data_IF_483102394271
#
_entry.id   IF_483102394271
#
_cell.length_a   1.000
_cell.length_b   1.000
_cell.length_c   1.000
_cell.angle_alpha   90.00
_cell.angle_beta   90.00
_cell.angle_gamma   90.00
#
_symmetry.space_group_name_H-M   'P 1'
#
loop_
_entity.id
_entity.type
_entity.pdbx_description
1 polymer ?
#
# COMPACT_ATOMS: atom_id res chain seq x y z
N UNK A 1 -25.24 -33.00 -60.53
CA UNK A 1 -23.58 -32.22 -60.27
C UNK A 1 -23.33 -31.01 -59.31
N UNK A 2 -22.64 -31.84 -58.03
CA UNK A 2 -21.14 -31.22 -57.78
C UNK A 2 -21.10 -29.75 -58.51
N UNK A 3 -20.99 -29.10 -57.31
CA UNK A 3 -20.01 -27.95 -57.71
C UNK A 3 -20.01 -27.38 -56.79
N UNK A 4 -18.28 -27.60 -56.04
CA UNK A 4 -17.36 -26.91 -54.76
C UNK A 4 -17.53 -25.60 -55.12
N UNK A 5 -17.22 -24.67 -55.10
CA UNK A 5 -16.95 -23.54 -55.34
C UNK A 5 -16.52 -22.42 -53.77
N UNK A 6 -15.41 -22.91 -53.40
CA UNK A 6 -14.65 -21.93 -52.28
C UNK A 6 -14.87 -20.12 -52.77
N UNK A 7 -15.21 -19.46 -51.90
CA UNK A 7 -15.01 -18.01 -51.86
C UNK A 7 -14.91 -17.54 -50.69
N UNK A 8 -13.46 -16.71 -51.30
CA UNK A 8 -12.58 -15.69 -50.26
C UNK A 8 -12.81 -14.60 -49.80
N UNK A 9 -13.47 -13.51 -48.79
CA UNK A 9 -13.91 -12.24 -48.73
C UNK A 9 -14.20 -12.07 -47.58
N UNK A 10 -13.76 -11.41 -46.32
CA UNK A 10 -12.96 -10.20 -46.33
C UNK A 10 -12.17 -10.21 -44.83
N UNK A 11 -10.94 -9.43 -45.11
CA UNK A 11 -9.96 -9.17 -43.47
C UNK A 11 -11.03 -7.73 -42.66
N UNK A 12 -10.84 -7.09 -42.10
CA UNK A 12 -11.02 -7.52 -40.80
C UNK A 12 -11.72 -5.63 -40.30
N UNK A 13 -12.73 -5.86 -39.26
CA UNK A 13 -12.59 -4.72 -38.21
C UNK A 13 -13.97 -5.33 -37.01
N UNK A 14 -13.63 -5.09 -35.85
CA UNK A 14 -14.02 -4.40 -34.76
C UNK A 14 -13.86 -4.20 -33.55
N UNK A 15 -13.24 -2.95 -33.18
CA UNK A 15 -12.48 -2.18 -32.68
C UNK A 15 -13.36 -2.60 -31.18
N UNK A 16 -13.07 -2.18 -30.01
CA UNK A 16 -13.39 -2.08 -28.89
C UNK A 16 -13.20 -2.54 -27.90
N UNK A 17 -11.99 -3.18 -27.11
CA UNK A 17 -12.01 -2.26 -25.75
C UNK A 17 -10.75 -2.24 -25.47
N UNK A 18 -9.99 -1.22 -25.72
CA UNK A 18 -8.67 -0.93 -24.90
C UNK A 18 -9.20 -0.93 -22.73
N UNK A 19 -9.09 -1.78 -22.47
CA UNK A 19 -9.61 -1.45 -20.97
C UNK A 19 -7.79 -1.33 -20.90
N UNK A 20 -7.43 -0.07 -20.08
CA UNK A 20 -6.61 0.45 -19.74
C UNK A 20 -5.89 -0.29 -18.82
N UNK A 21 -5.37 -1.56 -18.89
CA UNK A 21 -4.16 -2.11 -17.75
C UNK A 21 -3.66 -1.15 -16.86
N UNK A 22 -3.71 -0.48 -16.27
CA UNK A 22 -2.83 0.43 -14.95
C UNK A 22 -1.82 -0.63 -15.05
N UNK A 23 -0.73 0.56 -15.13
CA UNK A 23 0.95 -0.66 -14.90
C UNK A 23 0.77 -1.53 -13.61
N UNK A 24 0.92 -2.38 -14.20
CA UNK A 24 1.04 -4.06 -13.50
C UNK A 24 2.50 -4.12 -12.47
N UNK A 25 3.21 -3.31 -12.31
CA UNK A 25 4.71 -2.98 -12.21
C UNK A 25 4.18 -2.27 -10.78
N UNK A 26 4.00 -3.06 -9.79
CA UNK A 26 4.61 -3.11 -8.23
C UNK A 26 3.12 -3.26 -7.35
N UNK A 27 2.89 -4.21 -7.32
CA UNK A 27 1.92 -4.95 -6.48
C UNK A 27 3.04 -5.99 -5.78
N UNK A 28 3.21 -5.09 -4.85
CA UNK A 28 3.83 -5.77 -3.08
C UNK A 28 3.85 -7.35 -3.09
N UNK A 29 4.69 -8.02 -3.55
CA UNK A 29 4.48 -9.75 -3.02
C UNK A 29 3.82 -10.17 -1.81
N UNK A 30 3.09 -10.68 -1.68
CA UNK A 30 2.93 -11.25 -0.25
C UNK A 30 2.75 -12.44 -0.30
N UNK A 31 3.58 -13.44 0.28
CA UNK A 31 3.35 -14.94 0.75
C UNK A 31 2.27 -15.19 1.23
N UNK A 32 1.85 -16.54 1.65
CA UNK A 32 0.39 -17.04 1.81
C UNK A 32 0.51 -17.36 3.29
N UNK A 33 -0.20 -16.39 4.03
CA UNK A 33 -0.11 -15.86 5.36
C UNK A 33 0.49 -14.77 5.89
N UNK A 34 1.08 -13.84 4.51
CA UNK A 34 1.26 -12.40 5.28
C UNK A 34 -0.09 -11.98 5.20
N UNK A 35 0.27 -10.72 6.45
CA UNK A 35 -0.97 -10.11 6.00
C UNK A 35 -0.56 -8.73 5.41
N UNK A 36 -1.32 -8.51 3.94
CA UNK A 36 -0.90 -7.95 3.13
C UNK A 36 -1.29 -6.03 3.97
N UNK A 37 -0.63 -4.95 3.54
CA UNK A 37 -0.47 -3.77 4.19
C UNK A 37 -0.60 -2.98 2.49
N UNK A 38 -0.74 -1.86 2.87
CA UNK A 38 -0.87 -0.95 1.56
C UNK A 38 -1.52 -1.38 0.81
N UNK A 39 -2.64 -2.12 0.40
CA UNK A 39 -3.41 -2.79 -0.03
C UNK A 39 -4.83 -1.75 -0.52
N UNK A 40 -4.90 -0.88 0.61
CA UNK A 40 -6.15 -0.68 0.63
C UNK A 40 -6.82 1.24 0.31
N UNK A 41 -7.05 0.98 -0.61
CA UNK A 41 -7.59 2.68 -1.31
C UNK A 41 -8.68 3.42 -0.06
N UNK A 42 -8.18 4.43 0.81
CA UNK A 42 -9.35 4.83 1.88
C UNK A 42 -9.81 6.03 1.09
N UNK A 43 -10.85 6.44 1.88
CA UNK A 43 -11.14 7.86 0.98
C UNK A 43 -10.20 8.95 1.50
N UNK A 44 -9.33 9.09 2.37
CA UNK A 44 -8.23 9.58 2.69
C UNK A 44 -7.24 9.77 1.55
N UNK A 45 -6.79 8.63 1.07
CA UNK A 45 -5.83 7.59 0.21
C UNK A 45 -6.19 8.72 -0.96
N UNK A 46 -7.55 8.71 -1.45
CA UNK A 46 -8.28 9.61 -2.26
C UNK A 46 -7.78 11.24 -2.77
N UNK A 47 -7.41 11.71 -1.66
CA UNK A 47 -7.01 13.22 -1.56
C UNK A 47 -5.79 13.56 -1.79
N UNK A 48 -5.07 12.83 -1.53
CA UNK A 48 -3.57 12.37 -1.96
C UNK A 48 -3.03 11.86 -3.08
N UNK A 49 -1.97 12.29 -3.81
CA UNK A 49 -1.32 11.78 -4.65
C UNK A 49 0.16 11.53 -4.68
N UNK A 50 0.73 10.22 -5.23
CA UNK A 50 1.99 9.89 -4.32
C UNK A 50 3.13 10.94 -5.47
N UNK A 51 3.80 11.49 -4.30
CA UNK A 51 5.14 12.42 -4.52
C UNK A 51 6.69 11.69 -4.53
N UNK A 52 7.45 12.67 -3.82
CA UNK A 52 8.85 11.74 -3.92
C UNK A 52 9.11 11.09 -3.30
N UNK A 53 9.88 9.59 -3.74
CA UNK A 53 10.26 8.41 -2.93
C UNK A 53 10.85 9.04 -1.88
N UNK A 54 10.76 8.73 -0.47
CA UNK A 54 11.28 8.36 0.81
C UNK A 54 12.66 7.70 0.86
N UNK A 55 12.30 6.61 -0.09
CA UNK A 55 12.79 5.36 -0.05
C UNK A 55 12.05 4.19 0.59
N UNK A 56 13.51 2.99 0.66
CA UNK A 56 12.83 1.80 1.09
C UNK A 56 12.93 2.10 2.73
N UNK A 57 11.46 1.42 3.35
CA UNK A 57 11.28 1.38 4.79
C UNK A 57 11.02 -0.28 4.46
N UNK A 58 11.68 -0.86 6.33
CA UNK A 58 11.38 -2.14 6.79
C UNK A 58 9.96 -1.50 7.35
N UNK A 59 8.96 -2.87 7.30
CA UNK A 59 7.72 -2.48 7.61
C UNK A 59 7.34 -3.74 8.66
N UNK A 60 6.63 -3.26 9.60
CA UNK A 60 6.19 -4.58 11.09
C UNK A 60 5.23 -3.85 11.23
N UNK A 61 4.21 -4.59 12.61
CA UNK A 61 3.00 -4.21 12.82
C UNK A 61 2.96 -4.95 14.32
N UNK A 62 1.87 -3.49 14.72
CA UNK A 62 1.29 -3.17 15.90
C UNK A 62 0.21 -3.35 16.04
N UNK A 63 -0.43 -3.86 17.65
CA UNK A 63 -1.94 -3.67 17.68
C UNK A 63 -1.52 -3.11 19.37
N UNK A 64 -3.40 -2.84 19.49
CA UNK A 64 -3.55 -2.14 21.33
C UNK A 64 -4.80 -1.17 21.09
N UNK A 65 -5.10 -1.29 22.53
CA UNK A 65 -6.31 -0.34 22.17
C UNK A 65 -5.48 1.33 22.97
N UNK A 66 -4.13 1.14 23.55
CA UNK A 66 -3.72 2.62 23.93
C UNK A 66 -3.81 3.77 22.81
N UNK A 67 -3.57 4.84 23.54
CA UNK A 67 -3.31 6.32 23.00
C UNK A 67 -2.08 5.92 22.15
N UNK A 68 -2.16 6.86 20.52
CA UNK A 68 -1.24 6.76 20.20
C UNK A 68 -0.06 7.67 20.36
N UNK A 69 1.16 7.97 20.37
CA UNK A 69 1.95 9.29 21.00
C UNK A 69 1.58 10.58 20.65
N UNK A 70 0.95 10.99 19.62
CA UNK A 70 0.00 12.19 19.04
C UNK A 70 -1.38 12.37 19.94
N UNK A 71 -1.48 11.15 20.62
CA UNK A 71 -2.75 11.32 21.83
C UNK A 71 -4.07 10.73 21.25
N UNK A 72 -4.15 10.16 19.79
CA UNK A 72 -4.88 9.96 18.66
C UNK A 72 -5.55 8.28 19.18
N UNK A 73 -6.22 7.70 18.93
CA UNK A 73 -7.02 6.59 18.69
C UNK A 73 -6.19 6.26 17.62
N UNK A 74 -5.72 5.28 17.11
CA UNK A 74 -5.14 4.00 16.73
C UNK A 74 -5.90 3.56 15.79
N UNK A 75 -5.74 3.49 14.21
CA UNK A 75 -6.78 3.41 13.20
C UNK A 75 -6.11 2.41 12.23
N UNK A 76 -6.96 1.06 11.88
CA UNK A 76 -5.97 0.61 10.83
C UNK A 76 -5.82 1.05 9.38
N UNK A 77 -5.22 1.25 8.39
CA UNK A 77 -4.94 1.46 7.06
C UNK A 77 -5.04 3.29 7.07
N UNK A 78 -4.28 3.98 8.67
CA UNK A 78 -4.29 4.87 8.80
C UNK A 78 -3.13 5.53 10.20
N UNK A 79 -3.32 4.90 10.99
CA UNK A 79 -2.10 5.05 11.71
C UNK A 79 -1.00 4.38 11.61
N UNK A 80 0.40 5.24 11.93
CA UNK A 80 1.79 4.72 11.77
C UNK A 80 2.64 5.14 13.08
N UNK A 81 3.58 4.73 13.17
CA UNK A 81 4.64 5.04 13.92
C UNK A 81 6.15 4.94 13.09
N UNK A 82 6.68 5.67 13.44
CA UNK A 82 7.72 6.07 12.81
C UNK A 82 8.83 6.74 13.65
N UNK A 83 10.17 6.86 13.35
CA UNK A 83 11.51 8.11 13.95
C UNK A 83 10.80 9.54 13.31
N UNK A 84 10.40 9.74 14.31
CA UNK A 84 9.83 11.47 14.34
C UNK A 84 11.55 12.28 13.99
N UNK A 85 12.18 11.80 13.71
CA UNK A 85 13.68 12.61 13.65
C UNK A 85 13.16 12.55 12.07
N UNK A 86 12.80 11.86 10.89
CA UNK A 86 12.74 11.46 9.72
C UNK A 86 11.89 11.78 9.27
N UNK A 87 10.89 11.32 9.74
CA UNK A 87 9.33 11.41 9.26
C UNK A 87 8.53 12.02 10.70
N UNK A 88 8.34 13.43 10.90
CA UNK A 88 7.58 14.16 11.92
C UNK A 88 6.04 14.00 11.69
N UNK A 89 5.90 13.85 12.92
CA UNK A 89 4.29 14.09 13.41
C UNK A 89 3.17 14.40 12.65
N UNK A 90 2.37 13.81 11.96
CA UNK A 90 1.19 14.42 11.19
C UNK A 90 1.90 14.19 9.67
N UNK A 91 3.40 13.76 9.58
CA UNK A 91 3.38 13.46 7.99
C UNK A 91 2.62 12.72 7.75
N UNK A 92 2.20 12.44 6.71
CA UNK A 92 1.38 11.75 5.29
C UNK A 92 2.48 11.10 4.64
N UNK A 93 2.55 9.83 3.95
CA UNK A 93 3.28 8.81 3.05
C UNK A 93 2.03 8.27 2.77
N UNK A 94 2.62 7.30 1.48
CA UNK A 94 1.54 6.32 0.85
C UNK A 94 3.00 5.53 0.73
N UNK A 95 2.24 4.77 1.24
CA UNK A 95 2.81 2.77 1.61
C UNK A 95 1.73 2.05 0.51
N UNK A 96 2.46 1.92 -0.95
CA UNK A 96 1.41 0.79 -1.61
C UNK A 96 0.34 2.05 -1.87
N UNK A 97 -0.69 1.71 -1.99
CA UNK A 97 -1.81 2.70 -2.66
C UNK A 97 -2.86 3.31 -1.57
N UNK A 98 -2.41 3.05 -0.14
CA UNK A 98 -2.78 3.61 1.26
C UNK A 98 -2.21 4.64 1.69
N UNK A 99 -2.39 5.92 1.88
CA UNK A 99 -2.09 7.12 2.60
C UNK A 99 -1.88 6.68 4.55
N UNK A 100 -0.99 6.82 4.98
CA UNK A 100 -0.83 6.47 6.77
C UNK A 100 0.11 8.27 7.32
N UNK A 101 -0.39 7.91 8.45
CA UNK A 101 -0.29 9.82 9.44
C UNK A 101 0.56 8.98 10.66
N UNK A 102 1.71 9.81 10.44
CA UNK A 102 2.85 9.87 11.35
C UNK A 102 1.50 9.46 12.74
N UNK A 103 1.29 9.08 13.82
CA UNK A 103 0.69 9.38 15.03
C UNK A 103 1.65 8.98 16.24
N UNK A 104 2.49 7.93 15.89
CA UNK A 104 3.13 7.34 16.76
C UNK A 104 4.02 7.12 16.72
N UNK A 105 4.98 6.73 18.05
CA UNK A 105 6.23 6.26 17.75
C UNK A 105 6.77 4.87 18.80
N UNK A 106 7.95 4.25 18.31
CA UNK A 106 8.04 3.48 19.19
C UNK A 106 9.75 3.74 19.78
N UNK A 107 10.07 3.08 20.95
CA UNK A 107 11.45 2.85 21.52
C UNK A 107 12.16 2.03 20.29
N UNK A 108 11.82 1.21 19.76
CA UNK A 108 12.44 0.22 18.89
C UNK A 108 12.24 0.66 17.37
N UNK A 109 10.92 1.63 17.19
CA UNK A 109 11.21 2.18 16.14
C UNK A 109 11.70 3.47 15.47
N UNK A 110 13.29 2.91 14.88
CA UNK A 110 14.17 4.32 14.52
C UNK A 110 14.73 3.95 13.77
N UNK A 111 15.06 4.96 12.62
CA UNK A 111 15.52 5.22 11.58
C UNK A 111 14.41 4.87 10.20
N UNK A 112 14.98 3.72 9.01
CA UNK A 112 13.89 3.70 8.00
C UNK A 112 13.04 1.89 8.40
N UNK A 113 12.26 2.67 9.34
CA UNK A 113 11.16 1.25 10.12
C UNK A 113 10.18 1.74 10.14
N UNK A 114 8.93 1.79 9.78
CA UNK A 114 7.77 2.08 10.04
C UNK A 114 6.98 0.73 10.36
N UNK A 115 6.48 0.90 11.90
CA UNK A 115 5.17 0.20 12.53
C UNK A 115 4.03 0.34 12.27
N UNK A 116 2.84 -0.12 11.06
CA UNK A 116 2.15 -0.10 11.22
C UNK A 116 1.01 -0.34 11.99
N UNK A 117 -0.17 0.16 12.12
CA UNK A 117 -1.21 -0.61 13.08
C UNK A 117 -1.87 -1.45 12.58
N UNK A 118 -2.69 -2.30 13.25
CA UNK A 118 -3.74 -3.05 13.19
C UNK A 118 -4.77 -3.36 14.07
N UNK A 119 -5.75 -3.06 13.82
CA UNK A 119 -7.31 -3.50 14.79
C UNK A 119 -6.86 -5.21 15.62
N UNK A 120 -6.12 -6.17 14.96
CA UNK A 120 -5.92 -7.56 15.72
C UNK A 120 -4.76 -7.55 15.72
N UNK A 121 -3.86 -8.56 16.51
CA UNK A 121 -2.80 -9.16 16.41
C UNK A 121 -2.82 -10.45 15.83
N UNK A 122 -3.23 -10.92 15.19
CA UNK A 122 -3.11 -11.60 13.91
C UNK A 122 -2.43 -11.24 13.16
N UNK A 123 -3.30 -9.85 12.41
CA UNK A 123 -2.25 -9.22 11.68
C UNK A 123 -1.33 -8.24 11.58
N UNK A 124 -0.91 -7.82 12.94
CA UNK A 124 0.00 -7.37 12.97
C UNK A 124 1.28 -8.21 13.32
N UNK A 125 0.82 -9.46 13.65
CA UNK A 125 1.70 -10.57 13.85
C UNK A 125 1.83 -11.26 12.59
N UNK A 126 0.99 -11.05 11.28
CA UNK A 126 1.26 -11.89 10.40
C UNK A 126 2.29 -10.89 8.83
N UNK A 127 2.13 -9.19 9.49
CA UNK A 127 3.64 -8.73 8.63
C UNK A 127 4.35 -8.92 9.21
N UNK A 128 5.39 -8.91 11.15
CA UNK A 128 5.57 -9.20 11.41
C UNK A 128 6.71 -10.70 11.42
N UNK A 129 5.86 -11.57 11.45
CA UNK A 129 6.55 -12.79 11.22
C UNK A 129 7.25 -13.76 9.94
N UNK A 130 6.44 -13.17 8.80
CA UNK A 130 7.27 -13.55 7.43
C UNK A 130 8.51 -13.03 7.44
N UNK A 131 9.34 -12.67 8.36
CA UNK A 131 10.54 -12.17 8.36
C UNK A 131 10.62 -10.48 7.90
N UNK A 132 11.47 -9.77 7.24
CA UNK A 132 11.29 -8.48 7.60
C UNK A 132 10.87 -8.18 5.63
N UNK A 133 9.73 -7.49 6.05
CA UNK A 133 9.27 -6.78 4.53
C UNK A 133 9.97 -5.16 4.43
N UNK A 134 9.83 -5.10 3.09
CA UNK A 134 10.25 -3.54 3.01
C UNK A 134 9.18 -2.98 1.99
N UNK A 135 9.03 -1.69 1.99
CA UNK A 135 7.97 -0.92 1.54
C UNK A 135 8.54 0.41 0.95
N UNK A 136 8.65 0.48 -0.28
CA UNK A 136 9.11 2.16 -1.19
C UNK A 136 7.66 2.93 -0.48
N UNK A 137 8.09 3.79 0.11
CA UNK A 137 7.62 5.16 0.59
C UNK A 137 7.61 6.47 -0.11
N UNK A 138 6.46 6.54 -0.01
CA UNK A 138 6.31 7.78 -0.93
C UNK A 138 5.57 9.17 -0.40
N UNK A 139 6.28 10.56 -0.40
CA UNK A 139 5.44 11.17 0.44
C UNK A 139 3.97 11.78 -0.28
N UNK A 140 3.18 12.01 0.43
CA UNK A 140 1.74 12.37 -0.01
C UNK A 140 1.27 13.79 -0.19
N UNK A 141 1.20 14.42 -1.29
CA UNK A 141 0.97 15.37 -1.77
C UNK A 141 -0.43 15.62 -1.68
N UNK A 142 -1.10 16.85 -1.21
CA UNK A 142 -2.58 16.95 -1.25
C UNK A 142 -3.04 17.32 -2.63
N UNK A 143 -4.25 17.17 -3.27
CA UNK A 143 -4.77 17.35 -4.54
C UNK A 143 -5.90 18.61 -4.22
#
# INVERSE_FOLDING_TARGET
MQGTGEDMTEHPVEEAVEAEEAPEKERQSFRAGDTPFGIVVTEESKRYQKGESLGSFRIVGYYGDGKTYSGATPTANHTIAADLSLLPLGTRVFIGDTVYTVEDKGSKVVGKLIDIYFDTREEAVGVTRSGAKSAEVYAAIAK
#
